data_IF_583444169263
#
_entry.id   IF_583444169263
#
_cell.length_a   1.000
_cell.length_b   1.000
_cell.length_c   1.000
_cell.angle_alpha   90.00
_cell.angle_beta   90.00
_cell.angle_gamma   90.00
#
_symmetry.space_group_name_H-M   'P 1'
#
loop_
_entity.id
_entity.type
_entity.pdbx_description
1 polymer ?
#
# COMPACT_ATOMS: atom_id res chain seq x y z
N UNK A 1 -4.90 -12.85 -3.25
CA UNK A 1 -4.05 -14.31 -2.74
C UNK A 1 -2.77 -14.13 -3.36
N UNK A 2 -2.15 -12.93 -1.98
CA UNK A 2 -0.30 -13.23 -1.96
C UNK A 2 -0.01 -14.58 -2.10
N UNK A 3 0.86 -14.82 -2.50
CA UNK A 3 1.77 -16.13 -2.69
C UNK A 3 3.01 -16.30 -1.65
N UNK A 4 2.68 -16.77 -0.28
CA UNK A 4 3.82 -17.20 0.65
C UNK A 4 4.61 -18.28 -0.40
N UNK A 5 6.04 -17.82 -0.94
CA UNK A 5 7.31 -18.65 -0.83
C UNK A 5 7.51 -18.86 0.70
N UNK A 6 7.31 -20.48 0.60
CA UNK A 6 8.05 -21.03 2.06
C UNK A 6 9.59 -20.85 1.69
N UNK A 7 9.97 -20.80 2.83
CA UNK A 7 11.34 -20.39 2.78
C UNK A 7 12.33 -19.27 2.41
N UNK A 8 11.61 -17.98 2.39
CA UNK A 8 11.73 -16.72 2.49
C UNK A 8 11.43 -15.71 3.45
N UNK A 9 12.30 -15.84 4.30
CA UNK A 9 11.56 -14.80 5.61
C UNK A 9 12.05 -13.08 5.16
N UNK A 10 12.51 -12.66 4.62
CA UNK A 10 12.40 -11.16 3.99
C UNK A 10 10.92 -11.31 2.88
N UNK A 11 10.11 -12.00 2.71
CA UNK A 11 9.08 -12.20 1.54
C UNK A 11 8.07 -12.23 2.35
N UNK A 12 8.22 -13.19 4.01
CA UNK A 12 7.20 -13.24 5.21
C UNK A 12 7.62 -11.90 5.60
N UNK A 13 8.41 -11.14 6.24
CA UNK A 13 8.87 -10.25 7.20
C UNK A 13 7.54 -8.78 5.70
N UNK A 14 8.30 -8.78 4.80
CA UNK A 14 7.65 -7.85 3.96
C UNK A 14 6.11 -7.58 4.06
N UNK A 15 5.54 -9.24 3.57
CA UNK A 15 3.86 -9.53 3.64
C UNK A 15 3.42 -8.88 5.21
N UNK A 16 4.06 -9.48 6.21
CA UNK A 16 3.66 -9.04 7.73
C UNK A 16 3.73 -7.61 7.21
N UNK A 17 4.73 -6.67 6.94
CA UNK A 17 4.40 -5.77 7.27
C UNK A 17 3.26 -4.41 6.44
N UNK A 18 3.10 -5.06 5.07
CA UNK A 18 1.40 -4.86 4.50
C UNK A 18 0.70 -5.34 4.91
N UNK A 19 0.09 -6.17 5.85
CA UNK A 19 -0.79 -6.56 5.92
C UNK A 19 -0.95 -6.48 7.58
N UNK A 20 0.29 -6.02 8.36
CA UNK A 20 -0.20 -4.86 9.33
C UNK A 20 -0.47 -3.65 9.21
N UNK A 21 -0.22 -2.77 8.17
CA UNK A 21 -0.78 -1.60 8.04
C UNK A 21 -2.26 -1.65 7.56
N UNK A 22 -2.50 -2.76 6.44
CA UNK A 22 -4.08 -3.06 7.16
C UNK A 22 -4.79 -2.69 8.34
N UNK A 23 -3.94 -3.89 8.88
CA UNK A 23 -4.74 -3.84 10.46
C UNK A 23 -4.94 -2.89 11.68
N UNK A 24 -3.82 -1.84 11.22
CA UNK A 24 -3.53 -0.21 12.02
C UNK A 24 -4.67 0.58 11.47
N UNK A 25 -4.70 0.46 10.03
CA UNK A 25 -5.56 1.69 9.34
C UNK A 25 -6.80 1.71 9.89
N UNK A 26 -7.81 2.56 10.15
CA UNK A 26 -8.86 2.41 10.94
C UNK A 26 -9.91 2.49 9.30
N UNK A 27 -10.02 1.78 7.90
CA UNK A 27 -10.71 1.71 7.12
C UNK A 27 -12.00 2.05 7.48
N UNK A 28 -12.83 2.92 7.49
CA UNK A 28 -13.97 2.94 6.34
C UNK A 28 -14.04 3.48 5.30
N UNK A 29 -15.22 2.41 4.75
CA UNK A 29 -15.53 2.43 3.00
C UNK A 29 -16.46 3.54 2.81
N UNK A 30 -16.55 4.52 2.16
CA UNK A 30 -17.50 6.13 2.04
C UNK A 30 -18.24 5.08 0.99
N UNK A 31 -19.54 5.17 1.17
CA UNK A 31 -20.37 4.98 -0.11
C UNK A 31 -21.19 5.61 -0.68
N UNK A 32 -20.75 7.22 -0.29
CA UNK A 32 -21.61 8.27 -0.94
C UNK A 32 -21.54 8.51 -2.73
N UNK A 33 -20.33 7.82 -2.83
CA UNK A 33 -20.54 7.20 -4.68
C UNK A 33 -19.75 6.45 -4.78
N UNK A 34 -19.59 5.90 -6.12
CA UNK A 34 -18.57 4.58 -6.74
C UNK A 34 -17.21 5.55 -6.63
N UNK A 35 -17.02 6.83 -7.01
CA UNK A 35 -15.38 7.34 -6.45
C UNK A 35 -14.96 7.20 -5.07
N UNK A 36 -15.68 7.76 -3.94
CA UNK A 36 -15.52 7.95 -2.50
C UNK A 36 -15.31 6.42 -2.01
N UNK A 37 -15.81 5.52 -2.81
CA UNK A 37 -16.05 3.26 -2.28
C UNK A 37 -14.64 3.73 -3.05
N UNK A 38 -14.58 3.60 -3.73
CA UNK A 38 -12.76 3.20 -4.81
C UNK A 38 -11.94 3.79 -4.02
N UNK A 39 -12.25 4.78 -3.64
CA UNK A 39 -11.14 5.80 -2.80
C UNK A 39 -10.73 5.24 -1.85
N UNK A 40 -11.95 4.91 -1.02
CA UNK A 40 -11.80 3.93 0.77
C UNK A 40 -10.81 2.97 0.13
N UNK A 41 -11.01 2.24 -0.67
CA UNK A 41 -10.22 0.55 -0.68
C UNK A 41 -8.68 1.44 -1.21
N UNK A 42 -8.57 2.02 -2.00
CA UNK A 42 -7.31 2.42 -2.66
C UNK A 42 -6.32 2.87 -1.38
N UNK A 43 -7.06 4.10 -0.49
CA UNK A 43 -6.72 4.57 0.45
C UNK A 43 -5.97 3.18 1.69
N UNK A 44 -7.04 2.44 2.19
CA UNK A 44 -6.09 1.14 2.62
C UNK A 44 -4.99 0.31 1.93
N UNK A 45 -4.94 0.45 0.31
CA UNK A 45 -3.82 -0.40 0.32
C UNK A 45 -2.61 0.55 -0.10
N UNK A 46 -2.58 1.49 0.05
CA UNK A 46 -2.15 2.87 0.17
C UNK A 46 -1.58 2.73 1.62
N UNK A 47 -2.39 2.91 2.54
CA UNK A 47 -1.64 2.89 3.86
C UNK A 47 -0.91 1.79 4.30
N UNK A 48 -1.01 0.65 3.92
CA UNK A 48 -0.64 -0.92 4.20
C UNK A 48 0.38 -0.66 3.16
N UNK A 49 0.65 -0.18 2.21
CA UNK A 49 2.12 -0.14 1.28
C UNK A 49 3.24 0.99 1.90
N UNK A 50 2.14 2.19 3.04
CA UNK A 50 3.14 3.12 3.38
C UNK A 50 3.75 2.50 4.71
N UNK A 51 3.04 1.38 5.37
CA UNK A 51 3.34 0.80 6.33
C UNK A 51 4.60 0.03 6.01
N UNK A 52 4.84 -0.88 4.87
CA UNK A 52 5.53 -1.89 4.07
C UNK A 52 6.98 -0.85 4.29
N UNK A 53 6.70 -0.09 3.43
CA UNK A 53 7.88 1.02 3.40
C UNK A 53 8.51 1.38 4.61
N UNK A 54 7.88 2.05 5.38
CA UNK A 54 7.88 2.69 7.00
C UNK A 54 8.96 1.56 7.99
N UNK A 55 8.67 0.03 7.64
CA UNK A 55 9.13 -1.13 8.41
C UNK A 55 10.53 -1.52 7.34
N UNK A 56 10.41 -1.30 6.36
CA UNK A 56 11.49 -1.62 5.31
C UNK A 56 12.24 -0.51 5.73
N UNK A 57 12.59 -0.11 5.81
CA UNK A 57 13.64 1.54 6.27
C UNK A 57 13.79 1.31 7.81
N UNK A 58 13.27 0.92 8.49
CA UNK A 58 13.72 0.44 9.86
C UNK A 58 14.22 -0.60 10.26
N UNK A 59 13.82 -1.29 9.51
CA UNK A 59 15.09 -3.07 9.29
C UNK A 59 16.32 -2.35 8.71
N UNK A 60 16.44 -1.82 7.40
CA UNK A 60 17.88 -1.49 6.78
C UNK A 60 18.12 -0.40 7.72
N UNK A 61 17.91 0.39 8.56
CA UNK A 61 18.21 1.34 9.33
C UNK A 61 18.93 0.65 10.41
N UNK A 62 18.57 -0.03 10.86
CA UNK A 62 19.11 -1.22 11.92
C UNK A 62 20.40 -2.18 11.57
N UNK A 63 20.49 -2.32 10.13
CA UNK A 63 21.80 -3.01 9.64
C UNK A 63 20.91 -4.35 9.27
N UNK A 64 19.68 -4.52 9.03
CA UNK A 64 18.84 -6.06 9.00
C UNK A 64 18.73 -5.86 7.44
N UNK A 65 18.04 -7.02 6.53
CA UNK A 65 17.95 -7.06 5.51
C UNK A 65 16.78 -6.20 4.11
N UNK A 66 17.36 -6.03 3.56
CA UNK A 66 16.28 -5.00 2.93
C UNK A 66 15.21 -6.45 2.55
N UNK A 67 13.55 -6.22 2.99
CA UNK A 67 12.51 -7.11 2.57
C UNK A 67 11.55 -6.46 1.61
N UNK A 68 12.06 -5.16 0.84
CA UNK A 68 11.13 -4.85 -0.48
C UNK A 68 10.02 -3.94 -0.24
N UNK A 69 9.41 -3.91 -0.85
CA UNK A 69 7.95 -3.51 -1.32
C UNK A 69 7.15 -4.23 -1.80
N UNK A 70 5.79 -4.43 -1.23
CA UNK A 70 4.71 -5.91 -1.71
C UNK A 70 4.21 -4.90 -2.96
N UNK A 71 4.33 -5.87 -4.20
CA UNK A 71 3.67 -5.77 -5.39
C UNK A 71 4.44 -4.84 -6.45
N UNK A 72 5.93 -4.92 -5.53
CA UNK A 72 6.93 -4.24 -6.66
C UNK A 72 6.60 -2.24 -6.85
N UNK A 73 6.96 -2.34 -7.85
CA UNK A 73 7.36 -0.42 -8.58
C UNK A 73 8.04 0.12 -7.44
N UNK A 74 9.05 0.02 -6.86
CA UNK A 74 9.70 0.59 -5.46
C UNK A 74 10.01 1.91 -6.03
N UNK A 75 10.48 2.27 -6.74
CA UNK A 75 10.64 3.70 -7.34
C UNK A 75 9.61 4.49 -7.21
N UNK A 76 8.38 4.00 -7.90
CA UNK A 76 7.42 4.82 -7.34
C UNK A 76 6.90 4.99 -6.20
N UNK A 77 6.74 4.23 -5.58
CA UNK A 77 6.26 3.80 -4.07
C UNK A 77 7.63 4.85 -3.07
N UNK A 78 8.42 4.74 -3.37
CA UNK A 78 9.59 5.10 -2.43
C UNK A 78 10.05 7.24 -2.72
N UNK A 79 9.49 7.63 -3.69
CA UNK A 79 9.35 8.91 -4.35
C UNK A 79 8.20 9.39 -3.63
N UNK A 80 6.72 8.69 -3.32
CA UNK A 80 5.93 9.23 -2.41
C UNK A 80 6.19 9.18 -0.85
N UNK A 81 6.91 8.01 -0.47
CA UNK A 81 6.98 8.14 0.74
C UNK A 81 8.14 9.33 1.05
N UNK A 82 9.21 9.76 0.13
CA UNK A 82 9.96 10.63 0.48
C UNK A 82 9.24 11.92 0.41
N UNK A 83 8.85 12.24 -0.87
CA UNK A 83 7.61 13.22 -0.27
C UNK A 83 7.07 13.57 0.89
N UNK A 84 6.26 12.60 1.54
CA UNK A 84 6.09 12.40 3.13
C UNK A 84 7.10 12.61 4.21
N UNK A 85 8.73 12.33 3.78
CA UNK A 85 9.62 12.65 4.82
C UNK A 85 10.10 13.85 4.66
N UNK A 86 9.90 14.99 3.42
CA UNK A 86 10.43 15.99 3.33
C UNK A 86 8.86 16.84 3.63
N UNK A 87 8.11 16.45 4.02
CA UNK A 87 6.43 17.27 4.46
C UNK A 87 7.07 18.02 5.89
N UNK A 88 6.07 18.47 6.74
CA UNK A 88 5.63 18.23 7.91
C UNK A 88 5.21 16.97 8.68
N UNK A 89 4.32 16.07 8.06
CA UNK A 89 4.37 14.91 8.31
C UNK A 89 3.07 15.04 9.54
N UNK A 90 2.31 15.78 9.08
CA UNK A 90 1.41 15.65 9.68
C UNK A 90 -0.27 14.60 9.39
N UNK A 91 -1.09 14.66 10.20
CA UNK A 91 -2.23 13.34 9.81
C UNK A 91 -2.68 13.92 8.25
N UNK A 92 -2.91 15.59 7.96
CA UNK A 92 -2.93 15.52 7.18
C UNK A 92 -1.87 15.24 5.84
N UNK A 93 -0.51 15.63 6.01
CA UNK A 93 0.01 14.91 4.74
C UNK A 93 0.11 13.12 5.06
N UNK A 94 0.00 12.67 5.64
CA UNK A 94 -0.17 11.05 6.13
C UNK A 94 -1.03 11.02 5.27
N UNK A 95 -2.39 11.29 5.47
CA UNK A 95 -3.71 11.31 4.67
C UNK A 95 -3.26 11.42 2.96
N UNK A 96 -2.58 12.69 2.63
CA UNK A 96 -2.22 12.71 1.11
C UNK A 96 -1.34 11.41 0.62
N UNK A 97 -0.19 11.68 1.64
CA UNK A 97 1.23 10.44 1.03
C UNK A 97 -0.33 9.17 0.90
N UNK A 98 -0.99 8.53 1.79
CA UNK A 98 -1.75 7.15 1.35
C UNK A 98 -2.71 7.42 0.30
N UNK A 99 -3.01 8.89 0.17
CA UNK A 99 -4.30 8.65 -1.30
C UNK A 99 -3.02 8.80 -2.62
N UNK A 100 -2.39 9.27 -2.56
CA UNK A 100 -1.01 9.00 -3.61
C UNK A 100 -0.68 7.63 -3.97
N UNK A 101 -0.17 7.50 -2.77
CA UNK A 101 -0.07 6.04 -2.97
C UNK A 101 -1.32 4.70 -3.26
N UNK A 102 -2.50 4.94 -2.78
CA UNK A 102 -3.45 4.08 -3.55
C UNK A 102 -3.62 4.34 -4.91
N UNK A 103 -3.53 5.37 -5.27
CA UNK A 103 -4.01 5.86 -6.81
C UNK A 103 -2.80 5.26 -7.31
N UNK A 104 -1.57 5.56 -6.88
CA UNK A 104 -0.09 4.93 -7.68
C UNK A 104 -0.61 2.98 -7.66
N UNK A 105 -1.02 2.50 -6.66
CA UNK A 105 -1.13 1.40 -6.51
C UNK A 105 -2.49 0.80 -7.75
N UNK A 106 -3.70 1.30 -7.50
CA UNK A 106 -4.82 1.38 -8.06
C UNK A 106 -4.13 1.69 -9.87
N UNK A 107 -3.91 1.96 -10.00
CA UNK A 107 -2.79 2.45 -11.77
C UNK A 107 -2.21 1.15 -11.86
N UNK A 108 -1.39 0.78 -11.38
CA UNK A 108 0.07 0.06 -11.61
C UNK A 108 0.22 -0.86 -11.11
N UNK A 109 -1.13 -2.03 -10.35
CA UNK A 109 -1.01 -3.08 -9.57
C UNK A 109 -2.35 -4.24 -10.55
N UNK A 110 -1.84 -5.25 -10.54
CA UNK A 110 -2.79 -6.00 -10.39
C UNK A 110 -3.35 -6.76 -8.95
N UNK A 111 -4.79 -7.44 -8.82
CA UNK A 111 -4.96 -7.98 -8.11
C UNK A 111 -4.91 -9.65 -8.04
N UNK A 112 -3.83 -10.61 -7.79
CA UNK A 112 -3.82 -12.13 -7.99
C UNK A 112 -5.25 -13.08 -8.45
N UNK A 113 -6.73 -12.37 -7.70
CA UNK A 113 -7.55 -12.93 -8.34
C UNK A 113 -8.03 -12.29 -9.34
N UNK A 114 -8.03 -11.00 -10.06
CA UNK A 114 -8.29 -10.90 -11.58
C UNK A 114 -7.10 -9.86 -11.74
N UNK A 115 -6.01 -10.79 -12.30
CA UNK A 115 -4.55 -9.98 -13.03
C UNK A 115 -4.67 -9.54 -14.23
N UNK A 116 -6.01 -9.60 -14.90
CA UNK A 116 -6.43 -8.56 -16.18
C UNK A 116 -7.09 -7.55 -15.94
N UNK A 117 -7.47 -6.86 -14.67
CA UNK A 117 -7.70 -5.54 -14.45
C UNK A 117 -6.54 -4.86 -13.49
N UNK A 118 -6.52 -3.55 -13.20
CA UNK A 118 -5.76 -2.79 -12.35
C UNK A 118 -6.57 -2.99 -11.07
N UNK A 119 -5.75 -2.64 -10.17
CA UNK A 119 -6.85 -2.35 -8.57
C UNK A 119 -7.67 -1.18 -8.62
N UNK A 120 -7.64 -0.15 -9.60
CA UNK A 120 -9.07 0.60 -9.35
C UNK A 120 -10.33 -0.09 -10.31
N UNK A 121 -10.20 -0.43 -11.49
CA UNK A 121 -11.29 -1.87 -11.79
C UNK A 121 -11.48 -2.50 -11.59
N UNK A 122 -11.02 -3.38 -10.67
CA UNK A 122 -11.43 -4.31 -9.63
C UNK A 122 -11.57 -3.87 -8.79
N UNK A 123 -11.61 -2.74 -8.13
CA UNK A 123 -12.54 -1.87 -7.27
C UNK A 123 -14.43 -1.43 -7.69
N UNK A 124 -13.63 -0.81 -9.05
CA UNK A 124 -15.18 -0.34 -9.67
C UNK A 124 -16.32 -1.20 -9.64
N UNK A 125 -15.38 -2.73 -9.66
CA UNK A 125 -16.64 -4.02 -9.69
C UNK A 125 -17.48 -3.67 -8.60
N UNK A 126 -16.63 -3.88 -7.26
CA UNK A 126 -17.94 -4.14 -6.13
C UNK A 126 -17.99 -3.04 -5.46
N UNK A 127 -17.91 -1.73 -5.89
CA UNK A 127 -18.39 -0.24 -5.55
C UNK A 127 -19.67 0.21 -6.13
N UNK A 128 -20.24 -0.25 -7.29
CA UNK A 128 -21.14 -0.42 -8.09
C UNK A 128 -22.29 -0.50 -7.16
#
# INVERSE_FOLDING_TARGET
MVVIQKGSPTAQAQLIAHEFGHAVYPLTIDHSSTESCINSQLDNEGAATFNNIKIQREIIANGGPDIGIAGGNEAGFNAIYDEYLGSQRSDAEYQKAIRKMGAFYGENLNPSTAPELNYRQYYEKGCN
#
